data_IF_242157145454
#
_entry.id   IF_242157145454
#
_cell.length_a   1.000
_cell.length_b   1.000
_cell.length_c   1.000
_cell.angle_alpha   90.00
_cell.angle_beta   90.00
_cell.angle_gamma   90.00
#
_symmetry.space_group_name_H-M   'P 1'
#
loop_
_entity.id
_entity.type
_entity.pdbx_description
1 polymer ?
#
# COMPACT_ATOMS: atom_id res chain seq x y z
N UNK A 1 -12.36 4.55 -31.25
CA UNK A 1 -11.26 4.35 -30.54
C UNK A 1 -10.25 4.74 -29.33
N UNK A 2 -10.34 6.44 -29.63
CA UNK A 2 -9.59 7.01 -28.72
C UNK A 2 -10.04 7.29 -27.61
N UNK A 3 -11.51 7.35 -26.73
CA UNK A 3 -11.98 6.81 -25.87
C UNK A 3 -11.67 5.39 -24.63
N UNK A 4 -11.25 4.41 -25.80
CA UNK A 4 -10.59 3.14 -25.31
C UNK A 4 -9.20 3.33 -25.24
N UNK A 5 -8.30 4.39 -25.69
CA UNK A 5 -7.18 4.56 -25.45
C UNK A 5 -7.29 5.24 -23.87
N UNK A 6 -7.82 6.36 -23.89
CA UNK A 6 -7.85 7.09 -22.63
C UNK A 6 -8.32 6.14 -20.92
N UNK A 7 -9.14 5.31 -21.46
CA UNK A 7 -9.60 4.62 -20.37
C UNK A 7 -8.49 3.26 -19.96
N UNK A 8 -7.94 2.77 -20.90
CA UNK A 8 -6.76 2.01 -21.48
C UNK A 8 -5.59 2.92 -19.99
N UNK A 9 -5.37 4.22 -20.63
CA UNK A 9 -4.14 4.61 -19.97
C UNK A 9 -4.70 5.61 -18.49
N UNK A 10 -6.11 5.63 -18.61
CA UNK A 10 -6.37 5.73 -16.99
C UNK A 10 -6.19 4.60 -15.60
N UNK A 11 -6.47 3.36 -16.57
CA UNK A 11 -6.33 2.18 -15.65
C UNK A 11 -4.80 2.03 -15.23
N UNK A 12 -4.00 2.25 -16.30
CA UNK A 12 -2.47 1.98 -16.11
C UNK A 12 -1.79 3.07 -15.38
N UNK A 13 -2.25 3.92 -15.24
CA UNK A 13 -1.92 4.80 -14.26
C UNK A 13 -2.00 5.19 -12.91
N UNK A 14 -3.92 4.58 -12.48
CA UNK A 14 -3.98 4.25 -11.25
C UNK A 14 -3.03 2.90 -10.55
N UNK A 15 -3.19 1.79 -11.40
CA UNK A 15 -2.39 0.44 -11.18
C UNK A 15 -0.61 1.08 -10.69
N UNK A 16 -0.06 2.16 -11.53
CA UNK A 16 1.03 2.39 -11.36
C UNK A 16 1.49 3.59 -10.45
N UNK A 17 -0.03 3.96 -9.66
CA UNK A 17 0.72 5.08 -8.33
C UNK A 17 0.48 3.78 -7.41
N UNK A 18 -0.75 2.78 -7.27
CA UNK A 18 -0.93 2.14 -6.23
C UNK A 18 0.75 1.31 -6.08
N UNK A 19 1.28 1.16 -7.50
CA UNK A 19 2.37 0.45 -7.18
C UNK A 19 3.86 0.93 -6.38
N UNK A 20 3.65 2.51 -6.97
CA UNK A 20 4.39 3.71 -6.76
C UNK A 20 4.35 2.92 -4.89
N UNK A 21 3.02 3.45 -4.30
CA UNK A 21 2.54 3.83 -3.30
C UNK A 21 3.27 2.30 -2.37
N UNK A 22 3.01 1.43 -2.94
CA UNK A 22 3.09 0.14 -2.46
C UNK A 22 4.88 -0.22 -1.83
N UNK A 23 5.21 0.17 -2.97
CA UNK A 23 7.03 0.45 -3.08
C UNK A 23 7.67 1.12 -1.80
N UNK A 24 6.89 1.98 -1.72
CA UNK A 24 7.09 3.31 -0.59
C UNK A 24 6.79 2.66 0.67
N UNK A 25 5.73 2.19 0.77
CA UNK A 25 5.71 1.71 2.43
C UNK A 25 6.19 0.52 2.41
N UNK A 26 6.70 0.06 1.67
CA UNK A 26 7.21 -1.35 1.67
C UNK A 26 9.03 -1.24 2.44
N UNK A 27 9.27 0.08 1.68
CA UNK A 27 10.52 0.34 2.40
C UNK A 27 10.58 1.04 3.78
N UNK A 28 9.58 1.68 3.74
CA UNK A 28 9.29 2.39 5.20
C UNK A 28 9.21 1.64 6.64
N UNK A 29 8.19 0.28 5.79
CA UNK A 29 8.18 -0.68 6.81
C UNK A 29 8.94 -1.74 6.97
N UNK A 30 9.85 -2.27 5.96
CA UNK A 30 11.11 -2.43 6.00
C UNK A 30 12.12 -2.24 6.68
N UNK A 31 12.40 -1.04 6.92
CA UNK A 31 13.00 0.07 7.04
C UNK A 31 12.54 -0.11 8.98
N UNK A 32 11.67 0.00 9.40
CA UNK A 32 10.90 -0.18 10.87
C UNK A 32 11.58 -1.69 11.28
N UNK A 33 11.42 -2.52 10.62
CA UNK A 33 11.43 -4.02 10.64
C UNK A 33 13.19 -4.42 10.94
N UNK A 34 14.07 -3.76 10.31
CA UNK A 34 15.41 -3.89 10.61
C UNK A 34 15.99 -3.00 11.80
N UNK A 35 15.41 -1.87 11.81
CA UNK A 35 15.84 -0.75 12.73
C UNK A 35 15.17 -1.07 14.31
N UNK A 36 14.41 -2.53 14.45
CA UNK A 36 13.61 -2.15 15.75
C UNK A 36 13.77 -4.35 15.72
N UNK A 37 14.02 -4.45 17.01
CA UNK A 37 13.38 -6.07 17.09
C UNK A 37 12.02 -6.47 17.60
N UNK A 38 11.48 -5.68 18.15
CA UNK A 38 10.28 -5.97 18.22
C UNK A 38 9.41 -6.29 17.11
N UNK A 39 8.88 -7.18 16.76
CA UNK A 39 8.27 -7.44 15.80
C UNK A 39 6.57 -7.91 16.00
N UNK A 40 6.30 -6.55 16.35
CA UNK A 40 4.12 -6.03 16.15
C UNK A 40 3.68 -6.73 15.33
N UNK A 41 2.39 -7.43 15.81
CA UNK A 41 1.72 -8.30 15.04
C UNK A 41 1.14 -7.50 13.40
N UNK A 42 0.92 -5.66 14.05
CA UNK A 42 0.14 -4.60 13.34
C UNK A 42 1.46 -4.40 12.57
N UNK A 43 2.29 -4.40 12.80
CA UNK A 43 3.76 -3.67 12.15
C UNK A 43 4.36 -5.18 11.00
N UNK A 44 4.17 -6.17 11.02
CA UNK A 44 3.92 -7.24 10.26
C UNK A 44 3.02 -7.50 9.27
N UNK A 45 1.56 -7.16 9.79
CA UNK A 45 0.49 -6.85 8.80
C UNK A 45 0.70 -5.79 7.66
N UNK A 46 1.42 -4.83 7.88
CA UNK A 46 1.57 -3.75 7.72
C UNK A 46 2.66 -3.49 6.40
N UNK A 47 3.39 -4.43 6.59
CA UNK A 47 4.63 -4.95 5.85
C UNK A 47 4.51 -6.04 4.17
N UNK A 48 3.39 -7.05 4.99
CA UNK A 48 3.01 -8.26 4.58
C UNK A 48 1.83 -7.54 3.41
N UNK A 49 1.06 -6.73 3.56
CA UNK A 49 -0.03 -6.32 2.28
C UNK A 49 1.02 -5.29 1.25
N UNK A 50 2.26 -4.24 1.60
CA UNK A 50 2.27 -4.04 0.68
C UNK A 50 3.14 -4.57 -0.33
N UNK A 51 3.72 -5.60 0.32
CA UNK A 51 5.11 -6.73 -0.72
C UNK A 51 4.15 -7.62 -1.46
N UNK A 52 3.36 -7.87 -1.08
CA UNK A 52 2.12 -8.68 -1.85
C UNK A 52 1.91 -7.54 -3.01
N UNK A 53 1.15 -6.78 -2.88
CA UNK A 53 0.73 -5.77 -3.70
C UNK A 53 1.87 -5.26 -4.86
N UNK A 54 3.10 -5.10 -4.50
CA UNK A 54 3.99 -4.85 -4.80
C UNK A 54 4.41 -5.25 -6.21
N UNK A 55 4.21 -6.84 -5.35
CA UNK A 55 4.53 -8.03 -6.67
C UNK A 55 3.55 -8.68 -7.48
N UNK A 56 2.54 -8.57 -7.29
CA UNK A 56 1.53 -8.51 -7.98
C UNK A 56 1.53 -7.06 -8.88
N UNK A 57 1.36 -5.89 -8.55
CA UNK A 57 1.24 -4.86 -9.29
C UNK A 57 2.11 -4.77 -10.40
N UNK A 58 3.36 -5.40 -9.89
CA UNK A 58 4.48 -5.09 -10.86
C UNK A 58 3.90 -5.98 -12.12
N UNK A 59 3.36 -7.36 -12.19
CA UNK A 59 2.90 -7.65 -13.83
C UNK A 59 1.31 -7.11 -13.88
N UNK A 60 0.70 -7.22 -12.88
CA UNK A 60 -0.65 -6.50 -13.60
C UNK A 60 -0.50 -5.36 -14.21
N UNK A 61 0.67 -3.85 -13.88
CA UNK A 61 0.14 -2.78 -14.41
C UNK A 61 0.37 -3.15 -16.00
N UNK A 62 0.72 -4.40 -16.63
CA UNK A 62 0.87 -4.76 -18.04
C UNK A 62 -0.61 -5.24 -18.72
N UNK A 63 -1.16 -5.97 -17.65
CA UNK A 63 -2.34 -6.29 -18.27
C UNK A 63 -3.51 -5.33 -18.96
N UNK A 64 -3.83 -4.13 -18.83
CA UNK A 64 -4.64 -3.35 -19.69
C UNK A 64 -4.42 -3.50 -21.36
N UNK A 65 -3.22 -3.89 -21.87
CA UNK A 65 -2.69 -4.14 -22.69
C UNK A 65 -3.01 -4.97 -23.49
N UNK A 66 -3.71 -5.87 -22.67
CA UNK A 66 -4.21 -7.39 -23.38
C UNK A 66 -5.60 -7.19 -23.81
N UNK A 67 -6.01 -7.61 -24.92
CA UNK A 67 -7.43 -7.13 -25.93
C UNK A 67 -8.48 -8.31 -24.87
N UNK A 68 -7.90 -9.42 -23.79
CA UNK A 68 -8.92 -10.15 -23.70
C UNK A 68 -9.22 -9.68 -22.07
N UNK A 69 -8.92 -8.85 -21.34
CA UNK A 69 -9.59 -8.27 -20.08
C UNK A 69 -10.66 -8.24 -20.15
N UNK A 70 -11.54 -8.89 -19.37
CA UNK A 70 -13.42 -8.80 -19.55
C UNK A 70 -13.74 -8.75 -17.97
N UNK A 71 -13.43 -8.37 -16.95
CA UNK A 71 -13.22 -7.39 -16.00
C UNK A 71 -13.07 -8.93 -14.82
N UNK A 72 -12.57 -9.52 -14.79
CA UNK A 72 -11.64 -10.60 -13.86
C UNK A 72 -10.84 -10.02 -13.05
N UNK A 73 -10.31 -9.16 -12.65
CA UNK A 73 -9.27 -8.15 -12.43
C UNK A 73 -10.07 -7.00 -10.69
N UNK A 74 -11.76 -7.02 -11.34
CA UNK A 74 -12.60 -6.35 -10.00
C UNK A 74 -12.58 -6.75 -9.22
N UNK A 75 -12.68 -8.20 -8.46
CA UNK A 75 -12.78 -8.71 -7.53
C UNK A 75 -11.55 -8.78 -6.90
N UNK A 76 -10.32 -8.68 -7.55
CA UNK A 76 -9.26 -8.96 -7.18
C UNK A 76 -8.75 -7.37 -6.48
N UNK A 77 -8.58 -6.74 -7.13
CA UNK A 77 -8.71 -5.14 -6.94
C UNK A 77 -9.87 -4.70 -5.59
N UNK A 78 -11.04 -5.31 -5.27
CA UNK A 78 -12.16 -5.10 -4.39
C UNK A 78 -11.48 -5.69 -2.87
N UNK A 79 -10.43 -6.84 -3.03
CA UNK A 79 -9.59 -8.06 -1.92
C UNK A 79 -8.68 -6.84 -1.65
N UNK A 80 -7.73 -6.29 -2.20
CA UNK A 80 -6.80 -5.55 -2.42
C UNK A 80 -7.30 -3.97 -1.54
N UNK A 81 -8.17 -3.50 -2.02
CA UNK A 81 -8.34 -2.12 -1.71
C UNK A 81 -8.87 -2.62 -0.16
N UNK A 82 -9.75 -3.54 0.02
CA UNK A 82 -9.54 -3.99 1.76
C UNK A 82 -8.59 -4.46 2.67
N UNK A 83 -8.27 -5.23 2.21
CA UNK A 83 -6.82 -5.10 2.81
C UNK A 83 -5.65 -3.88 3.27
N UNK A 84 -5.77 -3.06 2.15
CA UNK A 84 -5.37 -1.70 2.55
C UNK A 84 -6.07 -1.17 2.85
N UNK A 85 -7.75 -1.01 3.02
CA UNK A 85 -8.25 -0.61 4.53
C UNK A 85 -7.37 -0.54 5.84
N UNK A 86 -7.91 -2.21 5.95
CA UNK A 86 -7.22 -2.40 6.99
C UNK A 86 -5.99 -2.52 7.67
N UNK A 87 -4.84 -2.39 7.11
CA UNK A 87 -3.80 -1.36 7.02
C UNK A 87 -3.58 -0.32 7.33
N UNK A 88 -4.35 0.48 6.46
CA UNK A 88 -4.59 2.15 7.35
C UNK A 88 -5.19 2.05 8.43
N UNK A 89 -6.09 1.61 8.35
CA UNK A 89 -6.92 1.86 10.14
C UNK A 89 -6.20 1.48 11.64
N UNK A 90 -5.26 0.18 11.08
CA UNK A 90 -4.55 0.44 12.07
C UNK A 90 -3.17 1.29 12.28
N UNK A 91 -3.21 1.79 11.01
CA UNK A 91 -1.69 2.89 11.20
C UNK A 91 -2.56 3.89 11.79
N UNK A 92 -3.99 4.54 11.33
CA UNK A 92 -4.61 5.45 11.97
C UNK A 92 -4.54 5.30 14.26
N UNK A 93 -4.81 3.90 13.68
CA UNK A 93 -5.25 4.14 15.62
C UNK A 93 -3.72 4.02 16.28
N UNK A 94 -2.35 3.59 15.80
CA UNK A 94 -1.24 3.57 16.01
C UNK A 94 -0.62 4.88 16.08
N UNK A 95 -0.52 5.87 14.99
CA UNK A 95 0.03 6.86 15.20
C UNK A 95 -0.47 8.42 14.83
N UNK A 96 -2.49 8.19 14.51
CA UNK A 96 -3.20 9.37 15.24
C UNK A 96 -3.65 9.71 16.37
N UNK A 97 -4.25 8.56 16.96
CA UNK A 97 -4.86 8.30 18.33
C UNK A 97 -4.20 8.32 19.77
N UNK A 98 -2.74 7.65 19.42
CA UNK A 98 -1.61 7.87 20.97
C UNK A 98 -0.55 8.41 20.97
N UNK A 99 -0.54 9.79 20.43
CA UNK A 99 0.66 9.73 19.84
C UNK A 99 1.81 9.28 19.64
N UNK A 100 2.86 10.14 18.49
CA UNK A 100 4.09 9.25 17.83
C UNK A 100 4.66 8.47 18.78
N UNK A 101 5.13 9.19 19.88
CA UNK A 101 6.36 8.67 20.71
C UNK A 101 5.85 7.45 21.64
N UNK A 102 4.75 6.84 21.44
CA UNK A 102 4.49 5.60 23.15
C UNK A 102 4.07 4.65 22.06
N UNK A 103 4.11 4.59 21.02
CA UNK A 103 3.72 2.79 20.09
C UNK A 103 4.34 2.73 19.09
N UNK A 104 4.67 1.46 18.59
CA UNK A 104 5.70 0.71 18.25
C UNK A 104 6.03 1.36 16.47
N UNK A 105 7.40 1.44 16.07
CA UNK A 105 8.71 1.34 17.18
C UNK A 105 8.69 2.46 17.95
N UNK A 106 8.77 1.96 19.27
CA UNK A 106 9.15 2.58 20.51
C UNK A 106 10.17 3.62 20.51
N UNK A 107 10.39 4.65 20.76
CA UNK A 107 11.00 6.03 20.72
C UNK A 107 11.55 6.41 19.85
N UNK A 108 10.89 6.67 18.16
CA UNK A 108 11.43 6.87 17.19
C UNK A 108 10.80 8.14 17.48
N UNK A 109 11.64 9.37 17.44
CA UNK A 109 10.92 11.08 17.04
C UNK A 109 10.28 11.22 15.74
N UNK A 110 10.73 10.09 14.78
CA UNK A 110 9.92 10.34 13.52
C UNK A 110 8.47 10.25 13.07
N UNK A 111 8.03 10.96 13.45
CA UNK A 111 6.68 10.69 13.18
C UNK A 111 6.01 11.40 11.46
N UNK A 112 6.95 11.85 11.04
CA UNK A 112 6.74 12.18 9.54
C UNK A 112 7.07 11.44 8.89
N UNK A 113 7.53 10.38 9.36
CA UNK A 113 8.37 8.89 8.81
C UNK A 113 7.11 8.28 8.81
N UNK A 114 5.85 8.00 10.02
CA UNK A 114 5.15 7.34 10.65
C UNK A 114 3.58 7.73 9.73
N UNK A 115 3.39 9.04 9.72
CA UNK A 115 2.38 9.62 8.58
C UNK A 115 2.19 9.57 7.52
N UNK A 116 3.69 9.38 7.19
CA UNK A 116 3.52 9.21 5.81
C UNK A 116 3.63 7.94 5.27
N UNK A 117 3.93 7.20 6.20
CA UNK A 117 3.41 5.29 5.96
C UNK A 117 1.64 5.14 5.91
N UNK A 118 1.12 6.32 6.38
CA UNK A 118 -0.22 6.04 6.76
C UNK A 118 -0.96 6.89 5.45
N UNK A 119 -0.53 7.96 5.13
CA UNK A 119 -0.73 8.78 3.80
C UNK A 119 -0.45 7.95 2.95
N UNK A 120 0.29 6.94 2.70
CA UNK A 120 0.60 6.02 1.63
C UNK A 120 -0.25 4.70 1.27
N UNK A 121 -0.36 4.73 2.53
CA UNK A 121 -1.16 3.36 2.35
C UNK A 121 -3.02 3.93 1.97
N UNK A 122 -3.18 5.30 2.20
CA UNK A 122 -4.48 5.76 1.56
C UNK A 122 -4.27 5.88 0.74
N UNK A 123 -2.92 6.10 -0.43
CA UNK A 123 -3.08 6.06 -2.22
C UNK A 123 -3.09 5.22 -2.45
N UNK A 124 -2.72 3.34 -1.62
CA UNK A 124 -2.59 2.77 -2.54
C UNK A 124 -3.96 1.95 -2.48
N UNK A 125 -4.86 2.46 -1.91
CA UNK A 125 -6.26 2.26 -1.77
C UNK A 125 -7.35 2.33 -3.48
#
# INVERSE_FOLDING_TARGET
MAARFASRAAAFTAYFLVFCSAVINCGIFSYFLHAYKDRNVRLVYMQVIPTITMAFYLFLQFLPFLPKYRGWMMPVNLVFSYLWLTGFVFAAEEYSTLGCSWHSPFETGRCALKHAGEAFHFIGL
#
